data_IF_773582073783
#
_entry.id   IF_773582073783
#
_cell.length_a   1.000
_cell.length_b   1.000
_cell.length_c   1.000
_cell.angle_alpha   90.00
_cell.angle_beta   90.00
_cell.angle_gamma   90.00
#
_symmetry.space_group_name_H-M   'P 1'
#
loop_
_entity.id
_entity.type
_entity.pdbx_description
1 polymer ?
#
# COMPACT_ATOMS: atom_id res chain seq x y z
N UNK A 1 22.48 -8.87 21.64
CA UNK A 1 23.33 -8.58 19.90
C UNK A 1 22.04 -9.36 19.48
N UNK A 2 20.64 -8.76 19.02
CA UNK A 2 19.60 -9.09 18.25
C UNK A 2 20.23 -8.93 16.54
N UNK A 3 19.98 -10.16 15.73
CA UNK A 3 19.54 -10.23 14.88
C UNK A 3 18.54 -9.86 14.09
N UNK A 4 18.82 -8.79 13.11
CA UNK A 4 17.64 -7.94 12.80
C UNK A 4 16.64 -9.16 11.63
N UNK A 5 15.32 -9.23 11.59
CA UNK A 5 14.28 -10.64 11.21
C UNK A 5 14.57 -10.71 9.59
N UNK A 6 15.64 -10.05 8.98
CA UNK A 6 15.55 -10.08 7.81
C UNK A 6 16.60 -11.47 7.25
N UNK A 7 17.31 -11.89 8.37
CA UNK A 7 18.70 -12.35 7.89
C UNK A 7 18.00 -14.11 7.66
N UNK A 8 16.86 -14.64 7.49
CA UNK A 8 16.70 -15.39 7.97
C UNK A 8 15.69 -15.90 6.34
N UNK A 9 15.91 -15.20 5.53
CA UNK A 9 14.98 -15.22 4.11
C UNK A 9 16.20 -15.38 3.11
N UNK A 10 17.33 -15.68 3.03
CA UNK A 10 17.99 -15.76 2.24
C UNK A 10 19.31 -17.18 2.02
N UNK A 11 18.55 -18.11 2.87
CA UNK A 11 19.42 -19.66 2.84
C UNK A 11 18.98 -20.62 1.85
N UNK A 12 18.33 -19.83 0.66
CA UNK A 12 18.16 -21.19 -0.51
C UNK A 12 18.80 -20.72 -1.53
N UNK A 13 20.12 -21.73 -2.12
CA UNK A 13 20.91 -21.87 -3.30
C UNK A 13 20.06 -21.26 -4.30
N UNK A 14 20.30 -19.90 -5.16
CA UNK A 14 19.97 -19.51 -6.19
C UNK A 14 20.75 -20.60 -7.03
N UNK A 15 20.43 -21.84 -7.50
CA UNK A 15 20.92 -22.35 -8.70
C UNK A 15 20.04 -22.06 -9.62
N UNK A 16 20.29 -21.66 -10.97
CA UNK A 16 19.43 -21.42 -11.98
C UNK A 16 19.40 -22.81 -12.85
N UNK A 17 18.40 -23.53 -13.19
CA UNK A 17 17.92 -25.15 -13.83
C UNK A 17 16.53 -24.66 -13.13
N UNK A 18 15.71 -25.00 -13.79
CA UNK A 18 14.46 -25.28 -13.90
C UNK A 18 14.24 -26.22 -12.84
N UNK A 19 13.63 -26.11 -11.77
CA UNK A 19 13.02 -26.60 -10.74
C UNK A 19 11.93 -26.57 -9.83
N UNK A 20 10.77 -27.56 -9.86
CA UNK A 20 9.56 -27.73 -9.51
C UNK A 20 9.42 -27.08 -8.27
N UNK A 21 8.22 -27.06 -7.89
CA UNK A 21 7.86 -25.95 -7.26
C UNK A 21 7.70 -26.81 -5.65
N UNK A 22 8.22 -27.29 -5.53
CA UNK A 22 8.37 -28.28 -3.86
C UNK A 22 9.65 -27.83 -3.03
N UNK A 23 10.49 -27.08 -3.60
CA UNK A 23 11.73 -26.76 -2.55
C UNK A 23 11.81 -25.06 -2.23
N UNK A 24 10.44 -24.18 -2.80
CA UNK A 24 9.99 -22.79 -2.41
C UNK A 24 9.34 -23.18 -0.88
N UNK A 25 8.71 -24.14 -0.62
CA UNK A 25 8.13 -24.58 0.89
C UNK A 25 9.75 -24.83 1.98
N UNK A 26 10.57 -24.75 1.54
CA UNK A 26 11.87 -25.18 2.77
C UNK A 26 12.57 -23.63 3.22
N UNK A 27 11.59 -22.39 2.55
CA UNK A 27 12.65 -20.92 3.06
C UNK A 27 11.29 -20.38 3.88
N UNK A 28 10.67 -20.88 4.72
CA UNK A 28 9.77 -20.41 5.61
C UNK A 28 10.36 -20.25 6.94
N UNK A 29 10.05 -18.75 7.04
CA UNK A 29 10.70 -18.59 9.39
C UNK A 29 9.77 -20.04 9.84
N UNK A 30 11.06 -20.72 10.25
CA UNK A 30 10.06 -21.63 11.36
C UNK A 30 9.40 -21.21 11.53
N UNK A 31 8.39 -21.44 12.41
CA UNK A 31 6.61 -21.32 13.27
C UNK A 31 6.95 -20.34 14.19
N UNK A 32 8.65 -20.83 15.29
CA UNK A 32 9.82 -20.04 16.40
C UNK A 32 9.81 -18.30 16.03
N UNK A 33 10.04 -18.18 14.63
CA UNK A 33 10.32 -16.48 14.04
C UNK A 33 9.47 -15.81 13.98
N UNK A 34 8.07 -16.69 13.39
CA UNK A 34 6.68 -15.47 13.26
C UNK A 34 5.64 -15.87 14.33
N UNK A 35 5.60 -14.56 15.43
CA UNK A 35 5.23 -14.40 16.29
C UNK A 35 3.62 -13.70 15.70
N UNK A 36 2.25 -14.19 15.74
CA UNK A 36 1.03 -13.59 15.35
C UNK A 36 0.50 -13.25 16.62
N UNK A 37 0.10 -11.88 16.69
CA UNK A 37 -0.65 -11.44 18.07
C UNK A 37 -1.68 -10.73 17.26
N UNK A 38 -3.03 -10.54 18.01
CA UNK A 38 -3.97 -10.38 17.40
C UNK A 38 -3.93 -9.08 17.74
N UNK A 39 -3.83 -7.69 17.43
CA UNK A 39 -3.93 -6.70 17.56
C UNK A 39 -5.22 -6.11 17.78
N UNK A 40 -6.27 -6.23 16.94
CA UNK A 40 -7.88 -6.14 16.86
C UNK A 40 -8.78 -7.12 16.70
N UNK A 41 -9.49 -7.43 17.78
CA UNK A 41 -10.14 -8.66 17.63
C UNK A 41 -11.63 -8.52 17.96
N UNK A 42 -11.99 -9.11 16.70
CA UNK A 42 -13.82 -9.28 16.54
C UNK A 42 -14.10 -10.38 17.39
N UNK A 43 -15.15 -9.34 18.09
CA UNK A 43 -15.92 -10.65 18.97
C UNK A 43 -16.58 -12.11 17.87
N UNK A 44 -16.96 -13.15 18.70
CA UNK A 44 -17.67 -14.20 17.90
C UNK A 44 -19.15 -13.81 16.91
N UNK A 45 -19.19 -13.99 15.71
CA UNK A 45 -20.85 -13.71 15.06
C UNK A 45 -20.53 -12.21 14.60
N UNK A 46 -19.26 -11.83 14.79
CA UNK A 46 -19.33 -10.38 14.62
C UNK A 46 -17.86 -9.60 13.58
N UNK A 47 -17.86 -9.06 12.66
CA UNK A 47 -16.50 -9.31 11.63
C UNK A 47 -16.32 -7.39 11.77
N UNK A 48 -16.31 -6.70 13.07
CA UNK A 48 -16.41 -5.20 13.00
C UNK A 48 -14.78 -4.84 12.44
N UNK A 49 -13.46 -5.48 12.68
CA UNK A 49 -12.51 -4.88 11.96
C UNK A 49 -12.04 -5.12 11.24
N UNK A 50 -11.54 -4.59 10.02
CA UNK A 50 -11.08 -5.11 8.71
C UNK A 50 -9.41 -3.78 7.98
N UNK A 51 -9.45 -3.97 7.41
CA UNK A 51 -8.65 -2.92 6.26
C UNK A 51 -7.15 -2.14 7.34
N UNK A 52 -6.56 -3.12 7.16
CA UNK A 52 -5.34 -2.83 8.19
C UNK A 52 -4.33 -1.51 7.59
N UNK A 53 -3.88 -0.78 8.23
CA UNK A 53 -2.71 0.14 7.89
C UNK A 53 -1.61 0.23 9.12
N UNK A 54 -0.44 0.72 8.53
CA UNK A 54 0.86 0.79 9.56
C UNK A 54 1.74 1.71 8.75
N UNK A 55 2.36 2.43 9.88
CA UNK A 55 3.29 3.22 9.68
C UNK A 55 4.41 2.85 10.77
N UNK A 56 5.89 3.28 10.61
CA UNK A 56 6.78 3.60 11.95
C UNK A 56 7.32 4.85 11.98
N UNK A 57 7.29 5.76 12.64
CA UNK A 57 7.80 6.56 12.89
C UNK A 57 9.06 6.95 13.01
N UNK A 58 9.84 8.10 13.48
CA UNK A 58 11.54 8.44 12.91
C UNK A 58 12.00 7.71 14.09
N UNK A 59 11.08 7.71 15.70
CA UNK A 59 11.27 7.39 16.97
C UNK A 59 11.32 6.10 16.92
N UNK A 60 11.17 5.30 15.63
CA UNK A 60 10.53 3.66 15.37
C UNK A 60 9.36 3.15 16.61
N UNK A 61 8.38 4.44 16.82
CA UNK A 61 6.74 4.10 17.44
C UNK A 61 5.98 3.19 16.37
N UNK A 62 5.82 2.18 16.37
CA UNK A 62 4.52 1.32 15.43
C UNK A 62 3.65 2.34 15.42
N UNK A 63 2.22 2.55 14.40
CA UNK A 63 1.08 2.93 14.16
C UNK A 63 0.21 2.22 13.64
N UNK A 64 -0.46 1.73 14.13
CA UNK A 64 -1.34 0.61 13.68
C UNK A 64 -2.57 1.03 13.71
N UNK A 65 -3.12 0.71 12.04
CA UNK A 65 -4.36 1.79 12.07
C UNK A 65 -5.89 0.56 11.79
N UNK A 66 -6.70 0.24 12.01
CA UNK A 66 -7.78 -0.70 11.39
C UNK A 66 -9.03 -0.08 11.60
N UNK A 67 -9.84 -0.20 10.46
CA UNK A 67 -11.16 0.01 10.70
C UNK A 67 -12.59 -0.41 11.32
N UNK A 68 -13.38 -0.37 11.98
CA UNK A 68 -14.28 -0.89 12.94
C UNK A 68 -15.48 -0.74 12.51
N UNK A 69 -16.48 -1.76 11.81
CA UNK A 69 -16.87 -1.59 10.89
C UNK A 69 -18.44 -2.25 11.90
N UNK A 70 -19.04 -1.70 12.64
CA UNK A 70 -20.56 -1.72 13.77
C UNK A 70 -21.41 -2.24 12.75
N UNK A 71 -21.69 -1.74 10.92
CA UNK A 71 -22.82 -1.45 10.75
C UNK A 71 -22.38 -2.82 10.00
N UNK A 72 -21.12 -3.46 9.66
CA UNK A 72 -21.26 -4.68 9.14
C UNK A 72 -20.74 -5.21 7.46
N UNK A 73 -21.00 -3.91 7.07
CA UNK A 73 -20.67 -3.39 5.82
C UNK A 73 -19.27 -2.42 5.39
N UNK A 74 -19.16 -2.28 4.13
CA UNK A 74 -18.14 -0.68 3.68
C UNK A 74 -18.81 0.25 4.21
N UNK A 75 -17.51 1.10 4.03
CA UNK A 75 -18.29 2.60 3.30
C UNK A 75 -19.52 3.20 3.03
N UNK A 76 -20.33 3.65 3.33
CA UNK A 76 -21.27 3.89 3.18
C UNK A 76 -22.53 3.47 3.13
N UNK A 77 -22.67 1.86 3.93
CA UNK A 77 -23.60 1.19 4.46
C UNK A 77 -23.81 1.52 5.87
N UNK A 78 -23.58 2.61 6.55
CA UNK A 78 -23.58 2.82 7.97
C UNK A 78 -22.26 3.42 8.64
N UNK A 79 -22.29 3.18 10.31
CA UNK A 79 -21.43 4.16 11.27
C UNK A 79 -20.01 3.37 10.54
N UNK A 80 -18.94 3.60 10.51
CA UNK A 80 -17.50 2.83 10.14
C UNK A 80 -16.79 4.01 10.98
N UNK A 81 -15.66 3.37 12.08
CA UNK A 81 -14.72 4.26 12.35
C UNK A 81 -13.43 4.34 12.12
N UNK A 82 -12.40 4.88 12.60
CA UNK A 82 -10.90 4.63 11.90
C UNK A 82 -10.30 4.55 13.49
N UNK A 83 -9.70 3.18 13.48
CA UNK A 83 -9.41 2.59 15.22
C UNK A 83 -7.51 2.39 14.92
N UNK A 84 -6.70 2.69 16.43
CA UNK A 84 -5.35 2.81 16.19
C UNK A 84 -4.42 2.22 17.49
N UNK A 85 -3.74 2.07 17.01
CA UNK A 85 -2.97 1.65 18.52
C UNK A 85 -1.20 2.04 18.24
N UNK A 86 -0.91 2.11 19.40
CA UNK A 86 0.83 2.68 19.48
C UNK A 86 1.60 1.20 19.93
N UNK A 87 2.85 1.35 19.42
CA UNK A 87 4.19 0.70 20.30
C UNK A 87 5.67 1.26 20.33
N UNK A 88 5.68 1.16 20.94
CA UNK A 88 7.14 2.03 21.11
C UNK A 88 8.27 1.13 21.63
N UNK A 89 7.70 -0.40 21.33
CA UNK A 89 8.93 -1.46 21.58
C UNK A 89 8.84 -2.39 20.58
N UNK A 90 8.88 -2.30 19.62
CA UNK A 90 8.83 -2.86 17.95
C UNK A 90 7.82 -4.17 17.93
N UNK A 91 6.40 -3.64 18.43
CA UNK A 91 5.20 -4.53 18.60
C UNK A 91 5.15 -5.30 19.89
N UNK A 92 6.22 -5.44 20.53
CA UNK A 92 5.63 -6.29 21.77
C UNK A 92 5.00 -6.41 22.56
N UNK A 93 4.25 -4.63 22.79
CA UNK A 93 3.18 -4.14 23.53
C UNK A 93 2.45 -3.23 22.93
N UNK A 94 1.51 -3.09 23.06
CA UNK A 94 0.75 -2.07 21.90
C UNK A 94 -0.40 -1.35 23.25
N UNK A 95 -0.88 -0.37 22.99
CA UNK A 95 -1.17 0.73 23.99
C UNK A 95 -2.80 -0.08 23.88
N UNK A 96 -3.80 0.87 24.91
CA UNK A 96 -5.02 0.47 24.67
C UNK A 96 -5.44 1.25 23.31
N UNK A 97 -6.95 0.75 22.29
CA UNK A 97 -7.24 1.37 21.63
C UNK A 97 -7.69 2.94 21.53
N UNK A 98 -7.10 3.44 20.81
CA UNK A 98 -7.68 4.83 20.71
C UNK A 98 -8.61 5.05 19.27
N UNK A 99 -8.95 5.99 19.06
CA UNK A 99 -10.25 6.51 18.24
C UNK A 99 -9.51 7.43 17.29
N UNK A 100 -9.05 7.17 15.86
CA UNK A 100 -8.24 8.11 15.04
C UNK A 100 -9.85 8.68 14.44
N UNK A 101 -10.94 8.64 14.11
CA UNK A 101 -12.15 9.34 13.48
C UNK A 101 -13.41 8.60 13.75
N UNK A 102 -13.97 9.69 14.41
CA UNK A 102 -15.71 8.73 14.37
C UNK A 102 -16.44 8.93 13.87
N UNK A 103 -17.08 8.05 13.37
CA UNK A 103 -18.37 8.35 12.37
C UNK A 103 -19.47 8.48 13.15
N UNK A 104 -20.48 9.61 12.40
CA UNK A 104 -21.97 9.42 13.23
C UNK A 104 -22.91 8.87 12.73
N UNK A 105 -22.46 7.90 12.31
CA UNK A 105 -23.52 6.73 11.71
C UNK A 105 -25.03 7.61 10.93
N UNK A 106 -24.65 8.53 10.87
CA UNK A 106 -26.30 9.29 10.45
C UNK A 106 -26.21 9.25 8.99
N UNK A 107 -27.23 8.68 8.08
CA UNK A 107 -27.53 8.70 6.63
C UNK A 107 -28.12 9.38 6.39
N UNK A 108 -26.80 9.85 4.96
CA UNK A 108 -27.15 11.11 4.43
C UNK A 108 -25.58 12.01 4.85
N UNK A 109 -24.79 11.82 5.70
CA UNK A 109 -23.79 12.36 6.66
C UNK A 109 -22.62 12.28 5.64
N UNK A 110 -21.92 13.54 5.66
CA UNK A 110 -20.49 13.54 4.99
C UNK A 110 -19.43 12.45 5.97
N UNK A 111 -20.30 12.14 7.25
CA UNK A 111 -19.11 11.89 8.64
C UNK A 111 -19.73 10.78 9.18
N UNK A 112 -20.85 9.99 7.94
CA UNK A 112 -21.49 8.94 8.38
C UNK A 112 -20.41 7.67 9.08
N UNK A 113 -19.40 7.94 8.01
CA UNK A 113 -18.51 6.85 8.14
C UNK A 113 -16.88 7.23 7.71
N UNK A 114 -15.85 6.16 8.58
CA UNK A 114 -13.98 6.90 8.26
C UNK A 114 -14.28 5.24 7.96
N UNK A 115 -13.02 5.47 6.75
CA UNK A 115 -12.56 3.62 6.59
C UNK A 115 -11.67 3.52 5.64
N UNK A 116 -11.15 2.55 5.22
CA UNK A 116 -9.81 2.46 4.22
C UNK A 116 -8.70 3.50 4.09
N UNK A 117 -8.19 3.53 5.58
CA UNK A 117 -6.90 4.42 5.87
C UNK A 117 -5.66 4.24 5.25
N UNK A 118 -5.34 5.04 4.45
CA UNK A 118 -3.89 5.05 4.03
C UNK A 118 -2.76 5.68 4.82
N UNK A 119 -1.63 5.20 5.27
CA UNK A 119 -0.79 6.07 6.59
C UNK A 119 0.18 6.50 5.72
N UNK A 120 1.27 7.39 6.32
CA UNK A 120 2.29 7.93 6.33
C UNK A 120 2.96 8.69 7.40
N UNK A 121 4.36 7.97 8.44
CA UNK A 121 4.56 9.14 8.77
C UNK A 121 5.96 9.62 8.38
N UNK A 122 6.19 11.03 8.63
CA UNK A 122 7.51 11.59 7.88
C UNK A 122 8.61 11.11 8.49
N UNK A 123 9.98 10.53 8.02
CA UNK A 123 10.95 10.37 8.53
C UNK A 123 11.85 11.22 9.04
N UNK A 124 11.91 12.46 8.91
CA UNK A 124 12.51 13.58 9.23
C UNK A 124 11.72 14.35 10.27
N UNK A 125 10.15 14.56 10.65
CA UNK A 125 10.02 14.82 11.52
C UNK A 125 9.04 14.24 12.51
N UNK A 126 8.38 14.79 13.46
CA UNK A 126 7.00 13.94 14.22
C UNK A 126 6.11 14.24 13.29
N UNK A 127 5.48 14.50 11.87
CA UNK A 127 4.48 14.75 11.52
C UNK A 127 4.02 12.91 10.91
N UNK A 128 2.63 12.81 10.93
CA UNK A 128 2.08 12.21 10.29
C UNK A 128 1.04 12.22 9.21
N UNK A 129 0.85 12.03 8.51
CA UNK A 129 -1.32 12.20 7.95
C UNK A 129 -1.81 10.52 7.52
N UNK A 130 -2.80 10.89 7.47
CA UNK A 130 -3.94 9.84 7.47
C UNK A 130 -4.65 10.11 6.46
N UNK A 131 -5.05 9.41 5.26
CA UNK A 131 -5.98 9.96 4.22
C UNK A 131 -7.15 8.69 4.18
N UNK A 132 -8.40 8.86 4.04
CA UNK A 132 -9.54 7.93 4.55
C UNK A 132 -10.89 8.46 3.29
N UNK A 133 -11.04 7.41 3.23
CA UNK A 133 -13.23 7.16 2.91
C UNK A 133 -13.79 7.61 4.06
N UNK A 134 -14.57 8.55 3.57
CA UNK A 134 -15.77 8.89 4.43
C UNK A 134 -17.59 8.88 3.76
N UNK A 135 -17.62 9.22 4.89
CA UNK A 135 -19.15 9.82 4.20
C UNK A 135 -20.10 8.62 4.24
N UNK A 136 -21.30 8.85 3.25
CA UNK A 136 -22.44 7.32 3.16
C UNK A 136 -22.76 7.45 1.49
N UNK A 137 -21.75 7.26 0.76
CA UNK A 137 -21.63 6.90 -0.39
C UNK A 137 -21.03 5.70 -0.72
N UNK A 138 -21.73 4.61 -1.10
CA UNK A 138 -20.64 3.38 -1.13
C UNK A 138 -19.99 3.45 -2.63
N UNK A 139 -18.65 3.21 -2.39
CA UNK A 139 -17.63 3.10 -3.28
C UNK A 139 -18.10 1.78 -4.81
N UNK A 140 -18.52 2.46 -5.96
CA UNK A 140 -18.92 1.52 -6.85
C UNK A 140 -20.47 1.10 -6.84
N UNK A 141 -21.25 1.85 -6.33
CA UNK A 141 -22.76 1.63 -6.01
C UNK A 141 -23.09 2.66 -8.06
N UNK A 142 -23.84 1.93 -8.54
CA UNK A 142 -24.77 2.33 -9.81
C UNK A 142 -25.40 4.31 -9.42
N UNK A 143 -25.55 4.53 -8.54
CA UNK A 143 -26.05 6.01 -7.72
C UNK A 143 -25.19 6.72 -7.54
N UNK A 144 -23.68 6.20 -7.64
CA UNK A 144 -22.26 6.70 -7.33
C UNK A 144 -21.95 8.17 -8.48
N UNK A 145 -22.03 9.17 -8.60
CA UNK A 145 -21.16 9.88 -9.34
C UNK A 145 -20.10 11.03 -9.09
N UNK A 146 -20.14 12.08 -10.27
CA UNK A 146 -19.30 13.04 -9.53
C UNK A 146 -19.86 13.93 -8.87
N UNK A 147 -21.22 14.37 -8.84
CA UNK A 147 -21.74 15.32 -8.28
C UNK A 147 -22.57 14.46 -6.72
N UNK A 148 -21.89 13.03 -6.40
CA UNK A 148 -21.87 12.60 -4.97
C UNK A 148 -21.47 11.39 -5.04
N UNK A 149 -20.06 12.12 -5.04
CA UNK A 149 -18.82 10.98 -4.85
C UNK A 149 -19.04 10.34 -3.60
N UNK A 150 -18.34 9.05 -3.39
CA UNK A 150 -17.37 8.89 -1.93
C UNK A 150 -16.40 9.68 -1.99
N UNK A 151 -16.29 10.44 -0.53
CA UNK A 151 -15.42 11.38 -0.08
C UNK A 151 -14.30 10.90 0.85
N UNK A 152 -13.40 11.68 0.30
CA UNK A 152 -11.79 11.64 1.52
C UNK A 152 -11.77 13.00 1.99
N UNK A 153 -11.28 12.19 3.11
CA UNK A 153 -10.41 13.09 4.16
C UNK A 153 -9.30 13.01 4.38
N UNK A 154 -8.26 13.91 5.66
CA UNK A 154 -7.30 14.04 5.78
C UNK A 154 -7.41 14.31 7.09
N UNK A 155 -6.13 13.47 8.13
CA UNK A 155 -6.22 13.79 9.15
C UNK A 155 -4.60 14.40 9.11
N UNK A 156 -3.79 14.87 10.03
CA UNK A 156 -2.75 14.82 10.41
C UNK A 156 -2.31 14.96 11.89
N UNK A 157 -0.96 14.19 12.17
CA UNK A 157 -0.66 14.36 13.70
C UNK A 157 1.09 15.19 13.50
N UNK A 158 1.29 15.86 14.65
CA UNK A 158 2.71 16.53 14.87
C UNK A 158 3.65 15.70 15.83
N UNK A 159 3.23 14.98 16.52
CA UNK A 159 3.96 14.20 17.79
C UNK A 159 3.73 12.74 17.79
N UNK A 160 4.03 12.27 16.67
CA UNK A 160 4.22 10.92 15.71
C UNK A 160 3.46 10.19 15.81
N UNK A 161 1.94 10.17 16.23
CA UNK A 161 0.79 9.85 15.49
C UNK A 161 0.29 9.79 17.51
N UNK A 162 0.86 10.47 17.94
CA UNK A 162 -0.10 10.70 19.54
C UNK A 162 -1.27 10.96 19.69
N UNK A 163 -1.57 11.94 19.24
CA UNK A 163 -2.72 12.90 18.44
C UNK A 163 -2.75 13.40 17.04
N UNK A 164 -4.33 13.74 16.52
CA UNK A 164 -4.46 13.75 15.64
C UNK A 164 -5.62 14.65 15.25
N UNK A 165 -5.33 15.80 14.49
CA UNK A 165 -6.29 17.00 13.90
C UNK A 165 -7.95 16.12 13.72
N UNK A 166 -8.92 16.95 13.60
CA UNK A 166 -10.22 16.11 13.08
C UNK A 166 -10.07 16.13 11.82
N UNK A 167 -10.80 15.51 11.47
CA UNK A 167 -10.87 15.23 9.76
C UNK A 167 -10.97 16.43 8.89
N UNK A 168 -10.25 16.22 7.74
CA UNK A 168 -10.99 17.43 6.84
C UNK A 168 -11.11 16.93 5.55
N UNK A 169 -12.00 16.96 4.65
CA UNK A 169 -12.87 16.79 3.55
C UNK A 169 -11.98 17.70 3.12
N UNK A 170 -11.11 16.63 1.86
CA UNK A 170 -10.63 16.62 0.66
C UNK A 170 -11.07 16.33 -0.80
N UNK A 171 -12.28 16.08 -0.67
CA UNK A 171 -13.22 15.61 -1.99
C UNK A 171 -12.65 15.89 -2.98
N UNK A 172 -13.46 17.25 -3.04
CA UNK A 172 -12.78 18.30 -3.85
C UNK A 172 -11.28 18.92 -4.94
N UNK A 173 -10.57 18.73 -3.44
CA UNK A 173 -9.23 18.89 -4.26
C UNK A 173 -8.59 17.99 -4.87
N UNK A 174 -9.40 16.18 -4.59
CA UNK A 174 -8.63 15.26 -5.47
C UNK A 174 -9.37 14.84 -6.57
N UNK A 175 -10.95 15.04 -6.75
CA UNK A 175 -11.25 14.60 -7.91
C UNK A 175 -11.23 15.40 -8.93
N UNK A 176 -11.13 17.23 -8.15
CA UNK A 176 -11.36 17.69 -9.61
C UNK A 176 -9.54 18.11 -10.58
N UNK A 177 -8.94 17.20 -9.55
CA UNK A 177 -7.60 17.16 -10.87
C UNK A 177 -7.61 16.14 -11.61
N UNK A 178 -9.16 15.57 -12.19
CA UNK A 178 -9.20 14.68 -12.97
C UNK A 178 -10.73 15.20 -13.84
N UNK A 179 -11.16 16.18 -13.41
CA UNK A 179 -12.31 16.60 -14.22
C UNK A 179 -12.30 17.15 -15.73
N UNK A 180 -11.41 17.29 -16.07
CA UNK A 180 -10.48 17.38 -17.42
C UNK A 180 -10.07 16.33 -18.32
N UNK A 181 -9.92 15.02 -17.35
CA UNK A 181 -9.44 14.32 -18.19
C UNK A 181 -10.68 13.28 -19.03
N UNK A 182 -9.94 13.02 -20.53
CA UNK A 182 -10.42 12.84 -22.03
C UNK A 182 -11.04 10.95 -21.23
N UNK A 183 -10.76 10.43 -19.76
CA UNK A 183 -10.71 9.13 -19.91
C UNK A 183 -12.51 9.35 -19.03
N UNK A 184 -13.17 10.49 -19.04
CA UNK A 184 -14.78 11.24 -18.69
C UNK A 184 -14.46 11.75 -16.73
N UNK A 185 -15.18 11.97 -16.48
CA UNK A 185 -15.39 12.30 -14.78
C UNK A 185 -15.07 11.29 -14.03
N UNK A 186 -14.42 11.21 -13.05
CA UNK A 186 -14.12 9.91 -11.95
C UNK A 186 -15.67 10.41 -10.99
N UNK A 187 -16.40 9.14 -11.41
CA UNK A 187 -17.43 9.31 -10.56
C UNK A 187 -17.14 8.60 -8.44
N UNK A 188 -15.86 7.82 -8.84
CA UNK A 188 -16.00 7.47 -7.32
C UNK A 188 -14.32 6.94 -7.33
N UNK A 189 -13.92 7.39 -6.34
CA UNK A 189 -12.39 7.10 -5.67
C UNK A 189 -11.81 6.95 -4.42
N UNK A 190 -11.02 6.26 -4.35
CA UNK A 190 -10.11 6.20 -2.93
C UNK A 190 -8.83 6.03 -3.09
N UNK A 191 -7.87 6.35 -2.25
CA UNK A 191 -6.55 6.02 -1.82
C UNK A 191 -6.70 4.45 -1.34
N UNK A 192 -5.37 3.75 -1.95
CA UNK A 192 -4.75 2.44 -1.97
C UNK A 192 -4.94 2.36 -0.32
N UNK A 193 -5.80 1.39 0.31
CA UNK A 193 -5.25 1.79 1.88
C UNK A 193 -4.08 0.65 1.95
N UNK A 194 -3.65 0.89 3.61
CA UNK A 194 -2.20 0.76 4.09
C UNK A 194 -1.12 1.95 3.65
N UNK A 195 -0.33 1.70 3.56
CA UNK A 195 0.89 2.95 3.57
C UNK A 195 1.07 3.54 2.46
N UNK A 196 1.32 4.50 2.50
CA UNK A 196 1.96 5.94 1.49
C UNK A 196 3.16 6.06 1.29
N UNK A 197 3.56 5.67 0.47
CA UNK A 197 4.75 5.73 -0.24
C UNK A 197 5.25 6.92 0.06
N UNK A 198 6.57 7.17 0.74
CA UNK A 198 7.72 8.63 1.14
C UNK A 198 8.72 8.33 0.47
N UNK A 199 8.98 9.13 -0.72
CA UNK A 199 9.91 9.02 -1.82
C UNK A 199 11.66 9.02 -0.55
N UNK A 200 12.43 8.36 -1.31
CA UNK A 200 13.88 8.25 -0.48
C UNK A 200 14.60 9.53 -0.69
N UNK A 201 14.53 9.84 -2.16
CA UNK A 201 15.42 10.40 -3.57
C UNK A 201 14.70 11.92 -3.10
N UNK A 202 13.51 12.10 -3.53
CA UNK A 202 12.63 13.55 -4.16
C UNK A 202 12.34 14.03 -3.14
N UNK A 203 13.27 15.15 -2.27
CA UNK A 203 12.96 16.29 -1.45
C UNK A 203 12.54 17.40 -2.00
N UNK A 204 11.85 17.86 -1.65
CA UNK A 204 10.94 19.62 -2.18
C UNK A 204 10.65 20.05 -0.69
N UNK A 205 11.03 21.39 -0.80
CA UNK A 205 11.25 22.41 0.44
C UNK A 205 11.53 21.27 1.84
N UNK A 206 10.65 21.26 2.73
CA UNK A 206 11.02 20.96 3.93
C UNK A 206 10.74 19.40 4.02
N UNK A 207 9.85 18.80 3.01
CA UNK A 207 9.32 17.48 2.72
C UNK A 207 9.70 16.67 1.78
N UNK A 208 10.07 14.68 2.05
CA UNK A 208 9.93 13.98 1.31
C UNK A 208 9.06 13.96 0.47
N UNK A 209 9.06 13.75 -0.72
CA UNK A 209 7.58 13.64 -1.44
C UNK A 209 6.99 12.71 -1.12
N UNK A 210 5.57 12.43 -1.00
CA UNK A 210 4.67 11.27 -1.51
C UNK A 210 3.90 10.76 -2.25
N UNK A 211 4.06 9.86 -2.52
CA UNK A 211 3.13 9.10 -3.52
C UNK A 211 2.14 8.37 -2.93
N UNK A 212 0.61 8.34 -3.22
CA UNK A 212 -0.06 7.64 -3.29
C UNK A 212 -0.77 6.61 -4.83
N UNK A 213 -1.49 5.75 -4.22
CA UNK A 213 -2.32 5.43 -5.59
C UNK A 213 -4.02 5.25 -5.25
N UNK A 214 -4.60 6.12 -6.42
CA UNK A 214 -6.19 6.18 -6.19
C UNK A 214 -6.63 4.36 -7.18
N UNK A 215 -7.59 3.78 -6.56
CA UNK A 215 -8.76 3.12 -7.66
C UNK A 215 -9.90 4.29 -7.46
N UNK A 216 -9.91 3.76 -8.79
CA UNK A 216 -11.27 5.18 -9.50
C UNK A 216 -11.80 4.49 -10.47
N UNK A 217 -13.14 5.19 -10.46
CA UNK A 217 -13.92 4.79 -11.73
C UNK A 217 -14.95 5.83 -12.19
N UNK A 218 -14.80 6.02 -13.86
CA UNK A 218 -14.49 4.87 -14.32
C UNK A 218 -12.90 5.38 -14.57
N UNK A 219 -12.34 4.51 -15.58
CA UNK A 219 -10.96 4.62 -16.00
C UNK A 219 -9.92 3.92 -15.23
N UNK A 220 -10.35 3.55 -14.19
CA UNK A 220 -8.59 2.50 -13.72
C UNK A 220 -8.14 3.19 -12.75
N UNK A 221 -6.92 2.98 -12.30
CA UNK A 221 -6.17 3.85 -11.41
C UNK A 221 -5.50 4.64 -11.51
N UNK A 222 -5.40 5.64 -10.91
CA UNK A 222 -4.70 7.14 -10.88
C UNK A 222 -3.20 7.31 -9.91
N UNK A 223 -2.86 8.23 -10.16
CA UNK A 223 -1.42 7.91 -9.02
C UNK A 223 -1.36 9.63 -8.81
N UNK A 224 -1.12 9.61 -7.53
CA UNK A 224 -1.31 11.29 -7.01
C UNK A 224 0.25 11.46 -6.05
N UNK A 225 0.88 12.72 -5.88
CA UNK A 225 2.07 13.14 -5.40
C UNK A 225 1.75 14.19 -4.30
N UNK A 226 2.48 14.50 -3.20
CA UNK A 226 2.34 15.34 -2.68
C UNK A 226 3.76 15.81 -2.25
N UNK A 227 3.72 17.32 -2.32
CA UNK A 227 5.32 17.75 -1.61
C UNK A 227 5.14 18.80 -0.29
N UNK A 228 3.76 18.76 0.58
CA UNK A 228 3.68 19.42 1.47
C UNK A 228 3.11 18.50 2.67
N UNK A 229 3.61 17.11 2.54
CA UNK A 229 2.83 15.71 3.72
C UNK A 229 1.70 16.09 3.63
N UNK A 230 0.70 15.73 2.36
CA UNK A 230 -0.63 15.74 2.17
C UNK A 230 -1.29 16.60 2.05
N UNK A 231 -0.98 18.13 2.11
CA UNK A 231 -1.84 18.91 2.70
C UNK A 231 -2.40 19.27 1.67
N UNK A 232 -1.54 19.40 0.24
CA UNK A 232 -1.92 19.48 -1.11
C UNK A 232 -1.57 17.86 -2.07
N UNK A 233 -2.34 17.54 -2.66
CA UNK A 233 -2.12 16.51 -4.37
C UNK A 233 -2.23 16.83 -5.41
N UNK A 234 -1.30 16.37 -5.69
CA UNK A 234 -1.26 16.64 -7.69
C UNK A 234 -1.28 15.12 -8.41
N UNK A 235 -1.49 15.57 -9.67
CA UNK A 235 -1.49 14.06 -10.44
C UNK A 235 0.19 13.62 -10.62
N UNK A 236 0.27 12.38 -11.14
CA UNK A 236 0.96 12.02 -11.39
C UNK A 236 1.60 11.50 -12.65
N UNK A 237 2.01 12.21 -13.89
CA UNK A 237 2.01 11.53 -15.15
C UNK A 237 0.86 12.44 -15.53
N UNK A 238 0.36 12.00 -16.74
CA UNK A 238 -0.78 12.68 -17.65
C UNK A 238 -2.50 11.88 -16.72
N UNK A 239 -3.28 12.84 -17.18
CA UNK A 239 -4.39 12.83 -16.66
C UNK A 239 -5.47 12.33 -17.32
N UNK A 240 -4.89 12.03 -19.01
CA UNK A 240 -5.69 11.20 -19.83
C UNK A 240 -5.63 9.99 -20.15
N UNK A 241 -4.53 9.35 -19.38
CA UNK A 241 -4.27 7.58 -19.32
C UNK A 241 -4.48 7.38 -18.02
N UNK A 242 -4.42 6.03 -17.75
CA UNK A 242 -4.66 5.61 -16.87
C UNK A 242 -3.60 4.46 -16.81
N UNK A 243 -2.48 4.47 -15.76
CA UNK A 243 -1.29 3.59 -15.76
C UNK A 243 -2.00 2.41 -15.41
N UNK A 244 -3.10 1.97 -14.98
CA UNK A 244 -3.77 0.65 -15.14
C UNK A 244 -5.12 0.18 -15.04
N UNK A 245 -5.92 0.42 -16.45
CA UNK A 245 -7.06 1.18 -16.81
C UNK A 245 -7.78 -0.64 -16.50
N UNK A 246 -7.53 -1.32 -16.25
CA UNK A 246 -8.47 -2.63 -15.61
C UNK A 246 -7.75 -3.18 -14.02
N UNK A 247 -7.10 -2.40 -13.42
CA UNK A 247 -6.40 -2.18 -12.05
C UNK A 247 -7.82 -1.67 -10.96
N UNK A 248 -7.72 -2.43 -9.80
CA UNK A 248 -8.60 -2.64 -8.67
C UNK A 248 -7.85 -1.64 -8.20
N UNK A 249 -8.10 -1.98 -6.45
CA UNK A 249 -7.09 -1.26 -5.26
C UNK A 249 -5.35 -1.43 -5.57
N UNK A 250 -4.95 0.16 -5.69
CA UNK A 250 -3.54 -0.33 -6.40
C UNK A 250 -2.33 0.44 -5.09
N UNK A 251 -1.22 0.29 -5.05
CA UNK A 251 -0.22 0.44 -4.31
C UNK A 251 1.16 1.34 -5.10
N UNK A 252 1.78 1.90 -4.99
CA UNK A 252 2.95 2.43 -5.30
C UNK A 252 3.83 2.45 -4.29
N UNK A 253 5.29 2.56 -4.98
CA UNK A 253 6.60 2.19 -4.10
C UNK A 253 7.57 2.83 -5.40
N UNK A 254 8.51 3.42 -4.70
CA UNK A 254 10.03 4.32 -5.79
C UNK A 254 10.91 3.36 -5.68
N UNK A 255 11.37 3.03 -6.88
CA UNK A 255 12.43 2.36 -7.23
C UNK A 255 13.68 2.92 -6.83
N UNK A 256 15.16 2.20 -6.59
CA UNK A 256 16.46 2.83 -6.60
C UNK A 256 16.88 3.99 -7.47
N UNK A 257 16.27 4.26 -8.79
CA UNK A 257 16.59 5.40 -9.63
C UNK A 257 15.35 6.13 -9.26
N UNK A 258 14.50 6.26 -8.72
CA UNK A 258 13.45 7.69 -8.53
C UNK A 258 12.63 7.05 -9.10
N UNK A 259 12.10 6.14 -10.36
CA UNK A 259 11.08 5.42 -10.65
C UNK A 259 10.19 5.42 -9.39
N UNK A 260 8.81 5.20 -9.82
CA UNK A 260 7.69 5.06 -9.27
C UNK A 260 7.00 3.85 -9.69
N UNK A 261 7.06 2.73 -9.41
CA UNK A 261 5.71 1.36 -9.40
C UNK A 261 4.61 1.32 -8.92
N UNK A 262 3.82 1.08 -9.93
CA UNK A 262 2.72 1.15 -10.07
C UNK A 262 2.53 -0.62 -9.57
N UNK A 263 1.48 -1.31 -8.01
CA UNK A 263 1.20 -2.27 -8.04
C UNK A 263 -0.54 -2.48 -7.72
N UNK A 264 -1.20 -2.76 -8.90
CA UNK A 264 -2.56 -2.89 -8.59
C UNK A 264 -3.05 -4.14 -8.20
N UNK A 265 -3.89 -4.84 -7.99
CA UNK A 265 -5.23 -5.35 -7.73
C UNK A 265 -5.70 -6.18 -9.14
N UNK A 266 -5.39 -7.35 -9.10
CA UNK A 266 -6.45 -7.58 -10.34
C UNK A 266 -6.72 -9.13 -10.05
N UNK A 267 -7.39 -10.01 -10.96
CA UNK A 267 -7.77 -11.55 -10.88
C UNK A 267 -6.31 -11.77 -11.63
N UNK A 268 -6.01 -13.21 -10.83
CA UNK A 268 -4.69 -14.03 -11.03
C UNK A 268 -3.49 -13.66 -10.82
N UNK A 269 -3.41 -12.17 -10.23
CA UNK A 269 -1.58 -11.81 -10.32
C UNK A 269 -2.13 -10.17 -9.65
N UNK A 270 -0.87 -9.49 -10.29
CA UNK A 270 -0.74 -8.30 -10.24
C UNK A 270 -0.50 -7.70 -11.50
N UNK A 271 -1.15 -6.04 -11.83
CA UNK A 271 -0.87 -5.78 -12.81
C UNK A 271 0.35 -4.54 -12.40
N UNK A 272 1.68 -4.50 -13.06
CA UNK A 272 2.48 -3.11 -12.66
C UNK A 272 2.54 -2.53 -13.88
N UNK A 273 3.08 -1.46 -13.73
CA UNK A 273 3.09 -0.47 -14.25
C UNK A 273 4.89 0.81 -13.85
N UNK A 274 5.00 1.29 -14.90
CA UNK A 274 6.13 2.28 -14.10
C UNK A 274 6.50 3.99 -14.70
N UNK A 275 6.59 4.47 -13.55
CA UNK A 275 6.44 5.87 -13.78
C UNK A 275 8.22 6.35 -14.17
N UNK A 276 8.29 7.08 -15.37
CA UNK A 276 9.61 7.33 -15.54
C UNK A 276 9.77 8.80 -15.50
N UNK A 277 10.74 9.32 -14.29
CA UNK A 277 10.68 10.93 -14.71
C UNK A 277 11.71 11.30 -15.94
N UNK A 278 11.38 12.49 -16.17
CA UNK A 278 11.85 13.08 -17.08
C UNK A 278 12.75 14.13 -16.17
N UNK A 279 11.82 14.78 -14.82
CA UNK A 279 12.39 15.27 -13.75
C UNK A 279 11.67 15.30 -12.40
N UNK A 280 11.98 14.75 -11.13
CA UNK A 280 12.51 14.35 -10.60
C UNK A 280 11.73 15.90 -9.68
N UNK A 281 12.17 17.06 -9.77
CA UNK A 281 11.93 18.30 -9.31
C UNK A 281 10.41 19.02 -9.32
N UNK A 282 10.53 18.77 -11.15
CA UNK A 282 8.77 19.26 -11.36
C UNK A 282 8.04 18.39 -11.47
N UNK A 283 8.26 16.69 -10.96
CA UNK A 283 7.19 15.94 -10.92
C UNK A 283 6.86 15.41 -12.94
N UNK A 284 7.63 15.88 -13.55
CA UNK A 284 7.28 15.76 -15.30
C UNK A 284 7.93 14.09 -15.47
N UNK A 285 6.96 13.49 -16.35
CA UNK A 285 7.32 11.78 -16.64
C UNK A 285 6.27 10.87 -17.32
N UNK A 286 6.12 10.35 -17.57
CA UNK A 286 4.91 9.00 -18.18
C UNK A 286 5.00 7.73 -17.41
N UNK A 287 4.22 7.67 -17.61
CA UNK A 287 3.61 5.77 -17.43
C UNK A 287 3.68 5.25 -18.66
N UNK A 288 4.51 4.18 -18.51
CA UNK A 288 4.69 3.10 -20.12
C UNK A 288 3.19 2.84 -20.20
N UNK A 289 3.26 2.70 -21.91
CA UNK A 289 2.14 2.90 -22.55
C UNK A 289 1.45 1.51 -22.24
N UNK A 290 1.88 0.60 -22.21
CA UNK A 290 1.59 -0.68 -21.70
C UNK A 290 1.59 -1.30 -20.10
N UNK A 291 1.36 -1.43 -19.27
CA UNK A 291 0.97 -2.17 -18.31
C UNK A 291 1.56 -3.64 -18.50
N UNK A 292 2.37 -4.21 -17.23
CA UNK A 292 2.44 -5.61 -17.26
C UNK A 292 1.60 -6.83 -15.95
N UNK A 293 1.24 -7.66 -16.75
CA UNK A 293 0.43 -8.58 -16.15
C UNK A 293 1.12 -9.58 -15.63
N UNK A 294 1.63 -9.84 -14.24
CA UNK A 294 2.70 -10.72 -13.96
C UNK A 294 2.44 -11.74 -13.73
N UNK A 295 1.03 -12.40 -13.52
CA UNK A 295 0.65 -13.94 -14.33
C UNK A 295 1.36 -14.16 -15.73
N UNK A 296 1.42 -13.13 -16.67
CA UNK A 296 1.77 -13.80 -18.03
C UNK A 296 3.11 -13.37 -18.05
N UNK A 297 3.65 -13.69 -17.23
CA UNK A 297 5.89 -12.96 -17.36
C UNK A 297 5.95 -14.50 -16.55
N UNK A 298 7.32 -14.86 -17.49
CA UNK A 298 8.04 -15.97 -16.73
C UNK A 298 8.42 -15.56 -15.66
N UNK A 299 7.82 -16.77 -14.77
CA UNK A 299 8.47 -16.90 -13.04
C UNK A 299 7.50 -15.38 -12.06
N UNK A 300 6.44 -14.61 -12.86
CA UNK A 300 5.61 -13.60 -12.28
C UNK A 300 4.94 -14.03 -11.40
N UNK A 301 4.46 -13.57 -10.65
CA UNK A 301 3.65 -13.64 -9.42
C UNK A 301 2.02 -13.62 -9.30
N UNK A 302 1.60 -14.65 -8.80
CA UNK A 302 0.26 -15.42 -9.28
C UNK A 302 -0.44 -15.13 -8.05
N UNK A 303 -1.55 -14.79 -8.01
CA UNK A 303 -2.47 -14.92 -6.87
C UNK A 303 -4.33 -15.01 -7.09
N UNK A 304 -4.68 -15.63 -6.03
CA UNK A 304 -5.68 -16.23 -6.58
C UNK A 304 -6.76 -15.32 -6.73
N UNK A 305 -8.22 -15.83 -7.13
CA UNK A 305 -9.47 -14.95 -8.24
C UNK A 305 -10.06 -14.25 -6.57
N UNK A 306 -10.12 -13.81 -5.76
CA UNK A 306 -10.13 -12.70 -4.68
C UNK A 306 -9.14 -11.90 -4.02
N UNK A 307 -8.22 -11.59 -5.19
CA UNK A 307 -6.84 -10.88 -4.69
C UNK A 307 -7.53 -9.83 -3.56
N UNK A 308 -6.75 -9.01 -3.50
CA UNK A 308 -7.03 -7.76 -2.39
C UNK A 308 -5.45 -7.07 -2.70
N UNK A 309 -5.93 -5.38 -2.02
CA UNK A 309 -5.04 -4.77 -2.27
C UNK A 309 -3.19 -5.02 -2.09
N UNK A 310 -2.89 -5.78 -0.76
CA UNK A 310 -1.80 -6.78 -0.58
C UNK A 310 -0.47 -5.06 -0.47
N UNK A 311 0.41 -5.34 0.02
CA UNK A 311 1.32 -4.38 0.08
C UNK A 311 2.76 -4.34 -0.57
N UNK A 312 3.00 -3.43 -1.62
CA UNK A 312 4.46 -3.56 -2.23
C UNK A 312 5.51 -2.85 -1.31
N UNK A 313 6.54 -3.45 -0.83
CA UNK A 313 7.34 -2.80 -0.20
C UNK A 313 8.82 -2.99 -0.80
N UNK A 314 9.76 -2.00 -0.32
CA UNK A 314 11.15 -2.32 -1.09
C UNK A 314 12.20 -2.25 0.47
N UNK A 315 12.48 -3.30 0.76
CA UNK A 315 13.68 -3.12 1.57
C UNK A 315 15.37 -3.45 1.50
N UNK A 316 16.11 -3.33 2.21
CA UNK A 316 17.43 -3.78 2.03
C UNK A 316 17.39 -4.48 2.99
N UNK A 317 18.38 -5.52 2.27
CA UNK A 317 18.92 -7.29 2.82
C UNK A 317 20.31 -7.59 2.38
N UNK A 318 20.69 -8.31 2.92
CA UNK A 318 22.17 -8.93 3.06
C UNK A 318 22.11 -10.18 2.19
N UNK A 319 22.75 -10.69 0.91
CA UNK A 319 22.42 -11.79 0.35
C UNK A 319 23.36 -13.05 1.44
N UNK A 320 22.77 -13.94 2.17
CA UNK A 320 23.45 -14.73 2.66
C UNK A 320 24.80 -15.62 2.25
N UNK A 321 24.23 -15.66 0.92
CA UNK A 321 25.50 -16.72 0.14
C UNK A 321 26.87 -15.98 -0.19
N UNK A 322 26.46 -14.64 -0.89
CA UNK A 322 27.79 -13.67 -1.35
C UNK A 322 27.98 -12.69 -0.47
N UNK A 323 26.86 -12.42 1.00
CA UNK A 323 27.16 -11.38 2.06
C UNK A 323 27.76 -9.87 1.01
N UNK A 324 26.32 -9.52 -0.21
CA UNK A 324 26.28 -8.35 -0.70
C UNK A 324 24.85 -7.43 -0.40
N UNK A 325 24.65 -6.63 -0.07
CA UNK A 325 23.88 -5.50 -0.16
C UNK A 325 22.66 -5.59 -1.14
N UNK A 326 21.51 -6.08 -0.98
CA UNK A 326 20.55 -6.33 -2.05
C UNK A 326 19.44 -5.24 -1.57
N UNK A 327 18.69 -4.57 -2.68
CA UNK A 327 17.42 -4.48 -2.24
C UNK A 327 16.25 -5.08 -2.74
N UNK A 328 15.44 -5.75 -2.07
CA UNK A 328 14.27 -6.69 -2.66
C UNK A 328 12.96 -6.04 -2.75
N UNK A 329 12.30 -6.24 -3.09
CA UNK A 329 11.06 -6.36 -3.60
C UNK A 329 10.00 -7.30 -2.96
N UNK A 330 8.69 -6.88 -2.04
CA UNK A 330 8.23 -7.64 -1.32
C UNK A 330 6.80 -7.59 -1.79
N UNK A 331 6.15 -8.11 -1.94
CA UNK A 331 4.36 -8.35 -2.83
C UNK A 331 3.55 -9.15 -1.84
N UNK A 332 2.75 -8.47 -0.67
CA UNK A 332 1.81 -9.58 0.15
C UNK A 332 0.43 -9.67 -0.87
N UNK A 333 0.05 -11.07 -0.85
CA UNK A 333 -1.47 -11.39 -1.42
C UNK A 333 -1.58 -12.64 -0.51
N UNK A 334 -3.36 -12.54 -0.49
CA UNK A 334 -3.61 -14.41 -0.16
C UNK A 334 -3.47 -15.24 -1.03
N UNK A 335 -3.24 -15.80 -0.45
CA UNK A 335 -2.42 -17.30 -1.20
C UNK A 335 -3.95 -18.64 -1.59
N UNK A 336 -5.20 -18.28 -0.68
CA UNK A 336 -6.09 -18.79 -0.62
C UNK A 336 -6.17 -20.30 -0.32
N UNK A 337 -7.41 -20.91 -0.32
CA UNK A 337 -8.22 -20.71 -1.29
C UNK A 337 -9.27 -19.20 -0.63
N UNK A 338 -9.92 -18.95 -1.16
CA UNK A 338 -10.62 -17.49 -1.09
C UNK A 338 -9.40 -16.18 -0.70
N UNK A 339 -10.11 -15.54 0.38
CA UNK A 339 -9.17 -14.51 1.05
C UNK A 339 -8.55 -14.93 2.36
N UNK A 340 -7.56 -16.04 2.19
CA UNK A 340 -6.78 -16.77 3.56
C UNK A 340 -5.08 -16.89 2.90
N UNK A 341 -4.61 -17.13 4.42
CA UNK A 341 -3.18 -18.11 4.11
C UNK A 341 -2.71 -16.69 3.57
N UNK A 342 -2.52 -15.46 3.78
CA UNK A 342 -1.17 -14.26 3.77
C UNK A 342 -0.18 -14.96 3.34
N UNK A 343 0.86 -14.49 1.72
CA UNK A 343 1.88 -14.86 2.11
C UNK A 343 2.90 -13.74 1.33
N UNK A 344 3.88 -13.68 1.08
CA UNK A 344 4.78 -13.21 0.60
C UNK A 344 5.70 -13.47 -0.37
N UNK A 345 5.63 -12.74 -1.95
CA UNK A 345 6.26 -12.89 -3.01
C UNK A 345 7.42 -11.69 -2.92
N UNK A 346 8.67 -12.08 -3.34
CA UNK A 346 9.59 -11.42 -3.33
C UNK A 346 10.70 -11.40 -4.52
N UNK A 347 11.63 -10.81 -5.12
CA UNK A 347 12.51 -10.51 -5.78
C UNK A 347 13.35 -9.87 -5.30
N UNK A 348 15.10 -9.81 -5.69
CA UNK A 348 15.81 -8.66 -5.51
C UNK A 348 15.93 -8.18 -7.28
N UNK A 349 15.67 -6.65 -6.14
CA UNK A 349 16.11 -5.58 -7.58
C UNK A 349 17.31 -5.38 -8.59
N UNK A 350 17.33 -5.35 -9.52
CA UNK A 350 18.66 -5.43 -10.57
C UNK A 350 20.05 -4.61 -10.03
N UNK A 351 19.77 -3.74 -8.86
CA UNK A 351 20.56 -2.57 -9.08
C UNK A 351 19.83 -2.07 -7.18
N UNK A 352 20.99 -1.74 -6.43
CA UNK A 352 20.39 -0.94 -5.10
C UNK A 352 21.00 0.65 -5.79
N UNK A 353 21.72 0.94 -6.69
CA UNK A 353 22.03 2.30 -7.12
C UNK A 353 21.58 2.76 -8.23
N UNK A 354 21.20 4.06 -7.87
CA UNK A 354 20.35 5.32 -8.59
C UNK A 354 20.77 4.95 -9.79
N UNK A 355 22.28 5.14 -10.14
CA UNK A 355 22.58 5.33 -11.09
C UNK A 355 23.15 4.42 -12.28
N UNK A 356 22.62 3.37 -11.56
CA UNK A 356 22.82 1.85 -12.37
C UNK A 356 22.60 2.11 -13.96
N UNK A 357 23.36 1.30 -14.94
CA UNK A 357 22.98 1.27 -16.27
C UNK A 357 21.53 0.35 -16.53
N UNK A 358 21.13 -0.07 -15.75
CA UNK A 358 20.09 -1.37 -15.56
C UNK A 358 18.58 -0.60 -15.57
N UNK A 359 18.50 0.88 -14.82
CA UNK A 359 17.39 1.36 -14.77
C UNK A 359 17.11 2.25 -15.91
N UNK A 360 18.33 2.59 -16.86
CA UNK A 360 17.94 3.03 -17.98
C UNK A 360 16.82 2.24 -19.12
N UNK A 361 16.54 1.29 -19.15
CA UNK A 361 15.84 0.17 -19.81
C UNK A 361 15.09 -0.41 -18.91
N UNK A 362 14.31 -0.25 -17.64
CA UNK A 362 14.06 -1.21 -16.67
C UNK A 362 12.55 -0.53 -17.28
N UNK A 363 11.63 -1.79 -17.21
CA UNK A 363 10.22 -1.65 -17.49
C UNK A 363 9.43 -2.76 -16.62
N UNK A 364 7.82 -1.88 -16.84
CA UNK A 364 7.02 -2.85 -16.00
C UNK A 364 7.13 -4.25 -16.15
N UNK A 365 7.07 -4.75 -17.63
CA UNK A 365 7.56 -6.06 -17.91
C UNK A 365 8.78 -6.71 -17.29
N UNK A 366 9.94 -6.08 -16.82
CA UNK A 366 11.03 -6.65 -15.71
C UNK A 366 10.57 -6.70 -14.87
N UNK A 367 9.78 -5.63 -14.29
CA UNK A 367 9.65 -5.67 -12.13
C UNK A 367 8.88 -6.51 -12.51
N UNK A 368 7.64 -7.00 -13.51
CA UNK A 368 6.61 -8.52 -13.59
C UNK A 368 6.95 -10.03 -12.85
N UNK A 369 8.63 -10.07 -14.22
CA UNK A 369 9.21 -11.08 -14.06
C UNK A 369 10.16 -11.39 -12.73
N UNK A 370 10.23 -13.09 -12.43
CA UNK A 370 11.39 -13.10 -11.91
C UNK A 370 11.03 -13.11 -10.00
N UNK A 371 9.57 -13.55 -9.89
CA UNK A 371 9.45 -13.62 -8.97
C UNK A 371 9.70 -14.84 -8.00
N UNK A 372 9.96 -14.92 -6.40
CA UNK A 372 10.24 -15.91 -6.32
C UNK A 372 9.24 -16.10 -4.60
N UNK A 373 8.58 -17.28 -4.45
CA UNK A 373 7.86 -17.45 -3.14
C UNK A 373 6.58 -17.73 -3.96
N UNK A 374 5.43 -18.47 -3.18
CA UNK A 374 5.35 -17.13 -1.89
C UNK A 374 5.55 -17.89 -0.86
N UNK A 375 6.06 -17.21 0.40
CA UNK A 375 6.55 -16.88 1.45
C UNK A 375 5.02 -17.09 2.39
N UNK A 376 4.59 -18.30 2.99
CA UNK A 376 3.10 -17.87 3.55
C UNK A 376 3.29 -17.46 4.98
N UNK A 377 3.04 -16.69 5.32
CA UNK A 377 3.26 -16.07 7.13
C UNK A 377 2.09 -16.20 7.94
N UNK A 378 1.14 -16.56 7.40
CA UNK A 378 -0.18 -16.95 7.86
C UNK A 378 -1.11 -17.83 7.27
N UNK A 379 -1.93 -18.65 8.04
CA UNK A 379 -2.48 -19.94 8.04
C UNK A 379 -4.42 -18.86 8.27
N UNK A 380 -4.43 -17.68 9.09
CA UNK A 380 -5.85 -17.53 9.03
C UNK A 380 -6.43 -16.62 7.51
N UNK A 381 -7.39 -16.64 8.01
CA UNK A 381 -8.31 -16.03 7.24
C UNK A 381 -8.21 -14.47 7.15
N UNK A 382 -7.74 -14.08 5.56
CA UNK A 382 -6.66 -12.72 5.83
C UNK A 382 -7.29 -11.63 4.48
N UNK A 383 -7.58 -11.20 4.79
CA UNK A 383 -8.03 -10.65 2.90
C UNK A 383 -7.13 -9.18 2.68
N UNK A 384 -6.72 -8.39 3.44
CA UNK A 384 -5.61 -6.94 3.44
C UNK A 384 -4.73 -7.82 4.21
N UNK A 385 -3.87 -7.06 4.02
CA UNK A 385 -2.33 -6.75 4.52
C UNK A 385 -1.49 -5.76 3.65
N UNK A 386 -1.02 -5.28 5.04
CA UNK A 386 0.14 -4.23 4.69
C UNK A 386 1.27 -4.33 5.76
N UNK A 387 2.31 -3.36 5.06
CA UNK A 387 3.99 -4.35 5.56
C UNK A 387 5.16 -2.55 5.74
N UNK A 388 5.60 -3.01 6.73
CA UNK A 388 6.57 -1.72 7.40
C UNK A 388 7.88 -2.47 7.68
N UNK A 389 9.12 -1.74 7.25
CA UNK A 389 10.16 -1.75 7.51
C UNK A 389 10.52 -1.14 8.94
N UNK A 390 10.96 -1.72 9.90
CA UNK A 390 11.68 -1.33 11.42
C UNK A 390 12.63 -1.05 10.84
N UNK A 391 12.74 0.66 11.57
CA UNK A 391 14.32 0.69 11.56
C UNK A 391 15.06 0.34 12.85
N UNK A 392 16.18 -0.05 13.41
CA UNK A 392 16.78 -0.68 13.86
C UNK A 392 17.29 0.67 14.97
#
# INVERSE_FOLDING_TARGET
MRLPFLSLLLAGTLTVGAQTTTEAQLLCPTADDAVERPLFKTLPGKTPYRIPAIAVNRRGTLIAVSDYRPCGGDIGFGKVDLRYRLSDNNGATWSRELVLAEGDGVNGSKTCGYGDAAIVSDRSSDEAVVVCVTGNTVYGHGTTKRSNPNRVAVLHSRDGGHTWSQPVDITEQIYSLFDKSNLGAVDAMFFGSGRICQSQLVKVGRYYRLYAALCARPGGNRVVYSDDLGRTWHALGDIHTSPAPTGDEPKVEELPDGSVVLSSRISGGRLFNIFHYLSHQNATGAWEATPALSQNEEGGLKALQNSTNGEILFVDAIDNVNRHKVRLALQSVPLGPGRANVGIYYKALPSNQRNAPVWKNYTAKDFAKGWSGPLKVSELGGAYSTMVQQTD
#
